data_IF_024741012541
#
_entry.id   IF_024741012541
#
_cell.length_a   1.000
_cell.length_b   1.000
_cell.length_c   1.000
_cell.angle_alpha   90.00
_cell.angle_beta   90.00
_cell.angle_gamma   90.00
#
_symmetry.space_group_name_H-M   'P 1'
#
loop_
_entity.id
_entity.type
_entity.pdbx_description
1 polymer ?
#
# COMPACT_ATOMS: atom_id res chain seq x y z
N UNK A 1 2.94 18.56 5.49
CA UNK A 1 4.38 17.90 4.70
C UNK A 1 4.57 17.33 3.49
N UNK A 2 5.23 17.17 2.55
CA UNK A 2 5.21 16.89 1.11
C UNK A 2 5.76 15.61 1.11
N UNK A 3 5.14 14.97 -0.11
CA UNK A 3 5.84 13.48 -0.20
C UNK A 3 6.67 13.28 -0.46
N UNK A 4 7.94 12.42 -0.52
CA UNK A 4 9.22 12.24 -0.62
C UNK A 4 9.26 11.46 -1.86
N UNK A 5 9.78 11.83 -2.66
CA UNK A 5 9.74 10.76 -4.25
C UNK A 5 10.83 10.18 -3.77
N UNK A 6 11.25 8.48 -4.18
CA UNK A 6 12.06 8.14 -4.31
C UNK A 6 13.29 8.35 -5.45
N UNK A 7 13.95 7.82 -5.49
CA UNK A 7 15.43 8.35 -6.68
C UNK A 7 14.56 8.03 -7.95
N UNK A 8 14.21 6.67 -7.79
CA UNK A 8 13.76 5.30 -9.27
C UNK A 8 12.59 6.39 -9.97
N UNK A 9 11.90 7.85 -8.94
CA UNK A 9 10.85 8.20 -9.96
C UNK A 9 11.33 9.73 -10.35
N UNK A 10 12.58 9.72 -10.51
CA UNK A 10 13.60 10.34 -10.98
C UNK A 10 14.52 10.06 -12.19
N UNK A 11 14.07 8.18 -12.43
CA UNK A 11 15.12 7.78 -13.32
C UNK A 11 14.17 7.59 -14.55
N UNK A 12 14.40 8.20 -15.71
CA UNK A 12 13.34 7.70 -16.99
C UNK A 12 13.17 6.14 -17.33
N UNK A 13 14.08 5.14 -17.09
CA UNK A 13 13.50 3.91 -17.40
C UNK A 13 12.75 3.10 -17.24
N UNK A 14 12.25 4.15 -15.72
CA UNK A 14 11.38 3.50 -14.66
C UNK A 14 10.13 3.35 -15.31
N UNK A 15 9.76 4.08 -15.69
CA UNK A 15 8.51 4.87 -16.63
C UNK A 15 7.92 3.79 -17.82
N UNK A 16 9.04 2.54 -17.95
CA UNK A 16 8.64 1.72 -19.39
C UNK A 16 8.95 0.37 -18.71
N UNK A 17 8.21 -0.62 -18.48
CA UNK A 17 8.03 -1.56 -18.34
C UNK A 17 9.53 -2.54 -18.93
N UNK A 18 10.24 -3.16 -18.36
CA UNK A 18 11.34 -3.87 -18.45
C UNK A 18 11.52 -5.02 -19.09
N UNK A 19 11.80 -5.38 -20.32
CA UNK A 19 11.93 -6.63 -20.99
C UNK A 19 12.49 -7.60 -20.04
N UNK A 20 13.65 -7.76 -19.64
CA UNK A 20 14.30 -8.48 -18.95
C UNK A 20 13.57 -8.76 -17.75
N UNK A 21 13.53 -10.03 -17.56
CA UNK A 21 12.39 -10.52 -16.02
C UNK A 21 13.73 -9.85 -14.61
N UNK A 22 14.37 -10.39 -14.95
CA UNK A 22 15.02 -9.87 -13.31
C UNK A 22 15.15 -8.83 -13.19
N UNK A 23 15.33 -7.46 -14.20
CA UNK A 23 15.14 -6.24 -14.17
C UNK A 23 13.46 -5.80 -13.76
N UNK A 24 12.57 -6.18 -14.49
CA UNK A 24 11.45 -6.13 -14.38
C UNK A 24 10.86 -6.51 -13.05
N UNK A 25 11.14 -7.60 -12.44
CA UNK A 25 11.00 -8.23 -10.93
C UNK A 25 11.26 -6.92 -9.83
N UNK A 26 13.17 -6.22 -10.14
CA UNK A 26 13.37 -5.49 -9.20
C UNK A 26 13.08 -4.08 -9.47
N UNK A 27 12.00 -3.90 -10.88
CA UNK A 27 11.23 -2.61 -10.96
C UNK A 27 9.61 -2.40 -10.32
N UNK A 28 9.33 -3.14 -10.28
CA UNK A 28 7.62 -4.09 -10.13
C UNK A 28 7.93 -4.05 -8.48
N UNK A 29 8.79 -4.45 -7.68
CA UNK A 29 9.11 -4.32 -6.46
C UNK A 29 9.26 -2.78 -6.56
N UNK A 30 9.96 -2.09 -6.71
CA UNK A 30 10.28 -1.25 -6.50
C UNK A 30 8.68 -0.05 -6.58
N UNK A 31 8.40 -0.57 -8.06
CA UNK A 31 6.79 0.38 -8.15
C UNK A 31 5.49 -0.07 -6.93
N UNK A 32 5.79 -1.49 -6.48
CA UNK A 32 4.73 -1.55 -5.30
C UNK A 32 5.49 -0.96 -4.21
N UNK A 33 6.52 -0.81 -3.65
CA UNK A 33 6.42 0.19 -2.67
C UNK A 33 6.29 1.29 -2.58
N UNK A 34 6.80 1.63 -3.65
CA UNK A 34 6.22 3.37 -3.94
C UNK A 34 4.79 3.42 -4.20
N UNK A 35 3.98 2.63 -4.29
CA UNK A 35 2.54 2.46 -4.52
C UNK A 35 2.05 2.71 -3.22
N UNK A 36 2.45 1.61 -2.15
CA UNK A 36 1.96 2.02 -0.91
C UNK A 36 2.58 3.05 0.26
N UNK A 37 3.64 3.47 -0.12
CA UNK A 37 4.15 4.44 0.80
C UNK A 37 3.56 5.87 0.10
N UNK A 38 2.80 5.97 -1.13
CA UNK A 38 2.50 6.82 -1.79
C UNK A 38 0.77 7.41 -0.82
N UNK A 39 0.30 6.19 -1.34
CA UNK A 39 -1.29 5.10 -0.15
C UNK A 39 -0.90 5.98 0.95
N UNK A 40 -0.53 5.44 1.47
CA UNK A 40 0.02 5.33 3.20
C UNK A 40 0.03 7.27 3.71
N UNK A 41 1.18 8.18 2.73
CA UNK A 41 0.99 9.24 2.93
C UNK A 41 -0.19 9.99 2.39
N UNK A 42 -0.85 9.46 1.71
CA UNK A 42 -2.13 10.34 1.34
C UNK A 42 -3.38 9.83 2.39
N UNK A 43 -3.81 9.02 2.74
CA UNK A 43 -4.33 8.60 3.62
C UNK A 43 -5.52 7.00 2.80
N UNK A 44 -5.25 7.10 1.62
CA UNK A 44 -5.60 5.91 0.49
C UNK A 44 -5.96 4.70 0.87
N UNK A 45 -7.23 4.10 1.27
CA UNK A 45 -7.12 2.73 1.65
C UNK A 45 -8.11 2.01 0.92
N UNK A 46 -9.24 2.97 -0.69
CA UNK A 46 -9.32 2.09 -1.70
C UNK A 46 -9.10 3.51 -2.52
N UNK A 47 -9.07 2.61 -4.01
CA UNK A 47 -9.02 3.58 -5.30
C UNK A 47 -9.59 2.60 -6.42
N UNK A 48 -10.10 4.02 -6.90
CA UNK A 48 -10.55 2.91 -8.21
C UNK A 48 -9.55 3.29 -9.50
N UNK A 49 -9.40 2.15 -10.02
CA UNK A 49 -7.86 2.13 -11.22
C UNK A 49 -7.92 3.29 -11.63
N UNK A 50 -8.89 3.65 -12.60
CA UNK A 50 -9.05 4.59 -13.93
C UNK A 50 -8.21 6.02 -13.28
N UNK A 51 -8.54 6.61 -11.94
CA UNK A 51 -8.11 7.88 -11.14
C UNK A 51 -6.77 7.61 -10.49
N UNK A 52 -6.45 6.60 -10.01
CA UNK A 52 -5.10 6.37 -9.78
C UNK A 52 -3.93 6.06 -11.10
N UNK A 53 -4.35 5.49 -12.00
CA UNK A 53 -3.82 5.51 -12.82
C UNK A 53 -3.57 6.58 -13.99
N UNK A 54 -4.46 7.90 -13.55
CA UNK A 54 -3.94 9.24 -13.54
C UNK A 54 -3.61 10.01 -13.10
N UNK A 55 -3.17 9.43 -11.88
CA UNK A 55 -2.31 10.22 -10.78
C UNK A 55 -1.07 10.96 -11.36
N UNK A 56 -0.57 11.67 -9.71
CA UNK A 56 0.84 11.84 -10.43
C UNK A 56 1.90 10.78 -10.36
N UNK A 57 1.16 9.61 -9.25
CA UNK A 57 1.96 8.41 -8.85
C UNK A 57 2.59 7.84 -10.08
N UNK A 58 1.71 7.81 -10.93
CA UNK A 58 2.09 6.82 -12.46
C UNK A 58 2.61 8.38 -13.23
N UNK A 59 2.43 9.31 -13.01
CA UNK A 59 3.00 10.28 -13.83
C UNK A 59 3.93 11.51 -13.62
N UNK A 60 5.31 11.25 -13.92
CA UNK A 60 6.39 12.14 -13.67
C UNK A 60 6.07 13.35 -14.70
N UNK A 61 5.67 14.69 -14.39
CA UNK A 61 5.59 15.80 -15.17
C UNK A 61 6.76 16.63 -15.33
N UNK A 62 7.82 16.46 -14.50
CA UNK A 62 8.87 17.16 -14.64
C UNK A 62 9.96 16.10 -15.67
N UNK A 63 9.90 14.76 -15.34
CA UNK A 63 10.36 14.36 -16.47
C UNK A 63 9.37 14.18 -17.61
N UNK A 64 8.27 14.61 -18.21
CA UNK A 64 7.99 14.20 -19.55
C UNK A 64 7.23 12.69 -19.80
N UNK A 65 7.38 11.79 -18.28
CA UNK A 65 7.34 10.58 -18.10
C UNK A 65 5.84 10.28 -17.44
N UNK A 66 5.60 9.51 -18.23
CA UNK A 66 4.11 8.22 -17.40
C UNK A 66 4.29 6.57 -17.76
N UNK A 67 3.96 6.10 -16.73
CA UNK A 67 3.91 4.68 -16.82
C UNK A 67 2.70 3.91 -17.92
N UNK A 68 2.59 3.54 -18.60
CA UNK A 68 1.76 2.71 -19.40
C UNK A 68 0.36 2.37 -18.64
N UNK A 69 -0.75 2.10 -19.34
CA UNK A 69 -1.57 1.62 -18.62
C UNK A 69 -1.17 -0.05 -18.41
N UNK A 70 -0.58 -0.97 -19.59
CA UNK A 70 0.08 -2.20 -19.26
C UNK A 70 0.95 -2.24 -18.20
N UNK A 71 2.33 -1.68 -18.51
CA UNK A 71 3.04 -1.32 -16.99
C UNK A 71 2.32 -0.96 -15.64
N UNK A 72 1.03 -0.09 -15.42
CA UNK A 72 0.52 0.32 -14.16
C UNK A 72 -0.15 -0.98 -13.96
N UNK A 73 -1.19 -1.77 -14.58
CA UNK A 73 -2.07 -2.84 -14.39
C UNK A 73 -0.46 -4.35 -13.81
N UNK A 74 0.33 -4.58 -14.37
CA UNK A 74 1.65 -5.00 -14.03
C UNK A 74 1.85 -4.74 -12.91
N UNK A 75 1.75 -3.44 -12.01
CA UNK A 75 2.33 -3.12 -10.83
C UNK A 75 1.17 -3.42 -9.88
N UNK A 76 -0.11 -3.47 -10.29
CA UNK A 76 -1.05 -3.70 -9.67
C UNK A 76 -1.22 -5.19 -9.28
N UNK A 77 -1.26 -5.83 -10.20
CA UNK A 77 -0.90 -7.77 -10.50
C UNK A 77 0.28 -8.11 -9.52
N UNK A 78 1.39 -6.87 -9.58
CA UNK A 78 2.37 -7.77 -8.41
C UNK A 78 1.71 -7.25 -7.17
N UNK A 79 1.15 -6.15 -6.87
CA UNK A 79 0.51 -6.22 -5.39
C UNK A 79 0.01 -7.15 -4.94
N UNK A 80 -1.18 -7.11 -5.97
CA UNK A 80 -2.09 -8.19 -5.65
C UNK A 80 -1.68 -9.67 -5.47
N UNK A 81 -0.52 -10.09 -6.32
CA UNK A 81 -0.02 -11.44 -5.64
C UNK A 81 0.72 -11.05 -4.57
N UNK A 82 1.18 -10.28 -3.86
CA UNK A 82 1.47 -9.58 -2.54
C UNK A 82 0.51 -9.69 -1.77
N UNK A 83 -0.41 -9.76 -1.75
CA UNK A 83 -1.31 -9.55 -0.75
C UNK A 83 -2.06 -8.39 -0.21
N UNK A 84 -1.73 -6.86 -1.08
CA UNK A 84 -1.35 -6.02 0.05
C UNK A 84 -2.78 -5.26 -0.99
N UNK A 85 -3.04 -6.10 -2.11
CA UNK A 85 -4.37 -5.18 -2.75
C UNK A 85 -5.40 -6.62 -3.14
N UNK A 86 -6.98 -5.89 -3.03
CA UNK A 86 -8.12 -6.78 -3.03
C UNK A 86 -8.78 -6.28 -3.97
N UNK A 87 -8.90 -6.54 -5.12
CA UNK A 87 -10.29 -6.31 -5.88
C UNK A 87 -11.86 -6.49 -5.61
N UNK A 88 -12.43 -5.11 -5.74
CA UNK A 88 -13.82 -5.46 -4.90
C UNK A 88 -14.63 -5.85 -6.20
N UNK A 89 -14.24 -6.06 -7.76
CA UNK A 89 -15.25 -6.68 -8.71
C UNK A 89 -14.31 -7.35 -9.72
N UNK A 90 -14.93 -8.53 -10.54
CA UNK A 90 -14.12 -8.96 -11.51
C UNK A 90 -13.65 -8.07 -13.01
N UNK A 91 -14.04 -6.83 -12.80
CA UNK A 91 -13.43 -5.88 -13.73
C UNK A 91 -12.65 -5.28 -13.54
N UNK A 92 -11.83 -5.58 -12.31
CA UNK A 92 -10.37 -4.51 -11.78
C UNK A 92 -11.04 -3.27 -11.49
N UNK A 93 -11.91 -2.84 -11.45
CA UNK A 93 -12.20 -1.02 -11.56
C UNK A 93 -11.89 -0.71 -9.99
N UNK A 94 -12.36 -1.41 -9.34
CA UNK A 94 -11.89 -0.97 -7.64
C UNK A 94 -11.11 -1.78 -6.92
N UNK A 95 -10.08 -1.09 -6.04
CA UNK A 95 -9.59 -2.20 -5.04
C UNK A 95 -9.61 -1.17 -3.37
N UNK A 96 -9.31 -2.45 -2.75
CA UNK A 96 -8.79 -1.62 -1.67
C UNK A 96 -7.07 -2.25 -1.38
N UNK A 97 -6.21 -1.17 -0.55
CA UNK A 97 -5.41 -1.31 -0.46
C UNK A 97 -4.95 -1.08 0.62
N UNK A 98 -3.75 -2.07 1.06
CA UNK A 98 -3.34 -2.79 2.40
C UNK A 98 -1.83 -2.32 2.67
N UNK A 99 -1.55 -0.98 3.32
CA UNK A 99 -0.54 -0.79 3.30
C UNK A 99 0.45 -1.45 4.43
N UNK A 100 0.19 -2.24 5.36
CA UNK A 100 0.37 -3.43 5.44
C UNK A 100 -0.55 -4.49 5.54
N UNK A 101 0.20 -6.20 5.89
CA UNK A 101 -0.59 -6.91 5.16
C UNK A 101 -1.69 -7.25 6.40
N UNK A 102 -3.27 -7.48 6.09
CA UNK A 102 -4.15 -8.02 7.45
C UNK A 102 -3.13 -9.29 8.19
N UNK A 103 -2.14 -9.72 7.33
CA UNK A 103 -1.78 -11.17 8.29
C UNK A 103 -0.77 -10.34 9.65
N UNK A 104 -0.46 -9.30 8.76
CA UNK A 104 0.72 -8.82 9.98
C UNK A 104 -0.05 -7.79 10.68
N UNK A 105 -1.18 -7.28 10.51
CA UNK A 105 -1.83 -6.69 11.48
C UNK A 105 -2.41 -7.64 12.62
N UNK A 106 -2.63 -8.98 12.22
CA UNK A 106 -3.58 -10.15 12.78
C UNK A 106 -2.51 -10.26 14.06
N UNK A 107 -1.01 -10.78 13.04
CA UNK A 107 -0.12 -11.11 14.54
C UNK A 107 0.46 -10.05 15.45
N UNK A 108 0.42 -8.80 15.21
CA UNK A 108 0.30 -7.70 15.97
C UNK A 108 -0.56 -7.21 17.30
N UNK A 109 -1.61 -7.80 16.95
CA UNK A 109 -2.97 -7.35 17.48
C UNK A 109 -2.95 -8.35 18.65
N UNK A 110 -2.50 -9.88 18.00
CA UNK A 110 -2.51 -10.90 18.80
C UNK A 110 -1.48 -10.76 19.82
N UNK A 111 -0.58 -10.45 19.40
CA UNK A 111 0.55 -10.12 20.30
C UNK A 111 0.41 -9.10 21.55
N UNK A 112 -0.60 -8.13 20.74
CA UNK A 112 -0.68 -7.07 22.16
C UNK A 112 -2.00 -7.24 23.03
N UNK A 113 -2.61 -8.31 22.37
CA UNK A 113 -3.71 -9.05 23.18
C UNK A 113 -3.52 -9.87 24.06
N UNK A 114 -1.99 -10.14 23.53
CA UNK A 114 -1.77 -11.51 24.66
C UNK A 114 -0.81 -10.40 25.95
N UNK A 115 -0.30 -9.53 25.54
CA UNK A 115 0.68 -9.11 26.74
C UNK A 115 -0.20 -8.31 27.45
N UNK A 116 -1.05 -7.53 27.39
CA UNK A 116 -2.01 -7.77 28.30
C UNK A 116 -3.03 -8.06 28.86
N UNK A 117 -2.99 -9.66 28.68
CA UNK A 117 -4.01 -10.61 29.18
C UNK A 117 -5.36 -10.33 28.76
N UNK A 118 -5.69 -9.92 27.96
CA UNK A 118 -6.95 -10.10 27.11
C UNK A 118 -7.08 -11.07 25.90
N UNK A 119 -6.77 -12.11 26.35
CA UNK A 119 -6.53 -13.36 24.57
C UNK A 119 -8.09 -14.00 25.10
N UNK A 120 -8.88 -13.86 26.18
CA UNK A 120 -9.93 -14.37 26.46
C UNK A 120 -11.25 -13.95 26.89
N UNK A 121 -10.59 -12.54 26.59
CA UNK A 121 -11.86 -11.31 26.91
C UNK A 121 -12.45 -10.45 25.51
N UNK A 122 -14.06 -10.58 25.55
CA UNK A 122 -14.37 -9.78 24.22
C UNK A 122 -13.74 -8.16 24.49
N UNK A 123 -13.73 -8.01 23.43
CA UNK A 123 -13.35 -6.74 23.21
C UNK A 123 -13.53 -5.76 21.59
N UNK A 124 -14.21 -4.58 22.03
CA UNK A 124 -14.70 -4.13 21.15
C UNK A 124 -13.99 -3.27 19.43
N UNK A 125 -14.03 -2.92 18.76
CA UNK A 125 -12.87 -2.37 17.75
C UNK A 125 -13.19 -0.80 18.46
N UNK A 126 -13.70 -0.50 19.23
CA UNK A 126 -13.28 0.53 19.87
C UNK A 126 -12.49 1.17 20.72
N UNK A 127 -12.53 -0.30 21.38
CA UNK A 127 -11.55 -0.39 22.67
C UNK A 127 -10.54 -0.51 22.05
N UNK A 128 -9.90 -1.66 21.35
CA UNK A 128 -8.76 -1.70 20.27
C UNK A 128 -8.21 -0.68 20.11
N UNK A 129 -8.79 0.67 19.60
CA UNK A 129 -8.34 1.87 17.98
C UNK A 129 -8.39 3.14 19.14
N UNK A 130 -8.87 3.14 20.08
CA UNK A 130 -9.81 4.49 21.18
C UNK A 130 -9.36 4.09 22.87
N UNK A 131 -9.36 2.60 23.09
CA UNK A 131 -9.16 2.61 24.83
C UNK A 131 -7.70 3.00 25.10
N UNK A 132 -8.01 3.26 26.43
CA UNK A 132 -6.56 4.01 27.26
C UNK A 132 -5.15 3.26 27.38
N UNK A 133 -5.94 1.22 27.37
CA UNK A 133 -4.55 0.48 27.08
C UNK A 133 -4.29 0.46 25.30
N UNK A 134 -4.81 1.15 24.52
CA UNK A 134 -4.35 1.05 23.24
C UNK A 134 -3.39 2.12 23.40
N UNK A 135 -3.60 3.51 23.90
CA UNK A 135 -2.87 4.60 23.62
C UNK A 135 -1.58 4.46 24.05
N UNK A 136 -1.12 3.78 25.07
CA UNK A 136 0.76 3.89 25.46
C UNK A 136 1.21 3.14 24.54
N UNK A 137 0.93 1.93 23.75
CA UNK A 137 1.74 1.25 22.25
C UNK A 137 1.55 1.70 21.22
N UNK A 138 -0.15 2.04 20.99
CA UNK A 138 -1.12 1.74 19.23
C UNK A 138 -0.03 2.96 19.04
N UNK A 139 0.20 4.61 19.78
CA UNK A 139 0.67 5.69 18.81
C UNK A 139 1.09 5.67 17.52
N UNK A 140 2.58 4.36 17.53
CA UNK A 140 3.07 3.81 16.79
C UNK A 140 2.51 2.77 15.62
N UNK A 141 1.40 2.34 15.61
CA UNK A 141 0.89 1.41 15.14
C UNK A 141 -0.40 1.82 15.03
N UNK A 142 -1.83 2.19 15.22
CA UNK A 142 -2.74 2.47 14.56
C UNK A 142 -3.30 3.71 14.09
N UNK A 143 -2.37 4.60 14.14
CA UNK A 143 -3.01 6.17 13.27
C UNK A 143 -3.50 6.02 11.84
N UNK A 144 -4.73 5.76 11.35
CA UNK A 144 -5.59 6.16 10.82
C UNK A 144 -5.33 7.53 10.60
#
# INVERSE_FOLDING_TARGET
MTFQWPWQYDFPPFFTLQPNLQTRDKQLKSWSRLVLDYCQFNKIYSANFEEISNSELFNNRRLNRRLDDFGIRAVFDHLENLKHIEWCDKQKTRCNIYWRRPEEWAIQIYEWANSIGLLNSVVTLFELTQGEDAIQECKNFFLF
#
